data_IF_879708839799
#
_entry.id   IF_879708839799
#
_cell.length_a   1.000
_cell.length_b   1.000
_cell.length_c   1.000
_cell.angle_alpha   90.00
_cell.angle_beta   90.00
_cell.angle_gamma   90.00
#
_symmetry.space_group_name_H-M   'P 1'
#
loop_
_entity.id
_entity.type
_entity.pdbx_description
1 polymer ?
#
# COMPACT_ATOMS: atom_id res chain seq x y z
N UNK A 1 -3.96 22.94 -12.56
CA UNK A 1 -4.55 23.16 -11.18
C UNK A 1 -5.40 22.14 -10.69
N UNK A 2 -6.32 21.65 -12.32
CA UNK A 2 -7.09 20.35 -11.91
C UNK A 2 -6.34 18.82 -11.65
N UNK A 3 -5.17 18.91 -12.20
CA UNK A 3 -4.17 17.79 -12.30
C UNK A 3 -3.71 17.69 -10.80
N UNK A 4 -3.43 19.18 -10.43
CA UNK A 4 -2.41 18.94 -9.60
C UNK A 4 -3.60 18.76 -7.73
N UNK A 5 -4.79 18.85 -8.31
CA UNK A 5 -5.60 18.82 -6.85
C UNK A 5 -6.42 17.72 -7.18
N UNK A 6 -6.02 16.62 -8.08
CA UNK A 6 -6.36 15.56 -8.34
C UNK A 6 -5.15 14.36 -8.13
N UNK A 7 -4.22 14.82 -8.08
CA UNK A 7 -2.53 13.97 -7.65
C UNK A 7 -3.08 14.21 -6.42
N UNK A 8 -3.11 15.80 -5.11
CA UNK A 8 -3.38 15.59 -4.02
C UNK A 8 -4.41 15.42 -3.49
N UNK A 9 -5.18 14.53 -4.20
CA UNK A 9 -7.02 14.12 -3.30
C UNK A 9 -6.15 12.92 -3.88
N UNK A 10 -6.00 12.11 -4.49
CA UNK A 10 -5.10 10.79 -4.73
C UNK A 10 -4.29 10.51 -3.16
N UNK A 11 -3.22 11.32 -3.45
CA UNK A 11 -2.44 11.24 -2.13
C UNK A 11 -2.78 11.45 -0.55
N UNK A 12 -3.78 12.01 -0.38
CA UNK A 12 -5.25 12.09 0.54
C UNK A 12 -5.03 10.76 0.65
N UNK A 13 -5.90 9.77 -0.08
CA UNK A 13 -5.96 8.42 -0.17
C UNK A 13 -5.13 7.55 0.61
N UNK A 14 -3.44 8.08 -0.04
CA UNK A 14 -2.60 7.26 0.45
C UNK A 14 -2.69 7.14 2.11
N UNK A 15 -2.86 8.49 2.80
CA UNK A 15 -2.82 8.62 3.95
C UNK A 15 -3.86 7.61 4.90
N UNK A 16 -4.88 7.60 4.38
CA UNK A 16 -6.21 6.68 5.04
C UNK A 16 -6.06 5.05 4.22
N UNK A 17 -5.49 4.63 3.96
CA UNK A 17 -5.13 3.31 3.31
C UNK A 17 -3.93 3.08 4.38
N UNK A 18 -4.52 1.84 4.59
CA UNK A 18 -3.17 0.78 5.48
C UNK A 18 -1.85 0.87 4.86
N UNK A 19 -0.80 0.24 5.27
CA UNK A 19 0.36 -0.03 5.29
C UNK A 19 0.27 -1.09 3.66
N UNK A 20 -0.33 -1.53 4.18
CA UNK A 20 -0.71 -2.96 3.26
C UNK A 20 -1.45 -2.51 2.29
N UNK A 21 -2.47 -1.90 1.93
CA UNK A 21 -3.50 -1.17 0.67
C UNK A 21 -2.10 -0.66 0.01
N UNK A 22 -1.45 0.14 0.72
CA UNK A 22 -0.46 1.19 0.17
C UNK A 22 0.75 0.58 -0.59
N UNK A 23 1.15 -0.81 0.19
CA UNK A 23 2.20 -1.56 -0.48
C UNK A 23 1.84 -2.53 -1.91
N UNK A 24 0.11 -3.01 -1.73
CA UNK A 24 -0.07 -3.77 -2.45
C UNK A 24 -0.21 -2.74 -3.93
N UNK A 25 -0.92 -1.58 -4.11
CA UNK A 25 -0.92 -0.64 -4.89
C UNK A 25 0.24 -0.20 -5.58
N UNK A 26 1.37 0.38 -4.86
CA UNK A 26 2.37 0.51 -5.27
C UNK A 26 3.16 -0.93 -5.93
N UNK A 27 3.30 -1.55 -4.94
CA UNK A 27 3.75 -2.87 -6.07
C UNK A 27 3.39 -3.64 -6.80
N UNK A 28 1.74 -3.29 -7.02
CA UNK A 28 0.76 -4.12 -8.13
C UNK A 28 1.02 -2.97 -9.28
N UNK A 29 1.56 -1.66 -9.38
CA UNK A 29 1.10 -0.84 -9.62
C UNK A 29 2.61 -0.61 -10.73
N UNK A 30 3.41 -0.38 -10.17
CA UNK A 30 4.71 -0.91 -10.12
C UNK A 30 5.65 -2.16 -11.24
N UNK A 31 5.15 -3.18 -10.30
CA UNK A 31 5.27 -4.79 -11.00
C UNK A 31 4.53 -4.69 -12.22
N UNK A 32 3.21 -4.06 -12.54
CA UNK A 32 2.62 -4.40 -13.18
C UNK A 32 3.06 -3.10 -14.52
N UNK A 33 3.86 -1.98 -14.70
CA UNK A 33 4.42 -1.30 -14.86
C UNK A 33 6.07 -2.18 -16.01
N UNK A 34 6.67 -2.27 -15.07
CA UNK A 34 7.68 -3.27 -14.91
C UNK A 34 7.78 -4.57 -15.88
N UNK A 35 6.48 -5.12 -15.83
CA UNK A 35 6.24 -6.70 -16.15
C UNK A 35 5.54 -6.20 -17.57
N UNK A 36 4.93 -4.90 -18.36
CA UNK A 36 4.45 -4.87 -19.27
C UNK A 36 5.91 -4.09 -20.20
N UNK A 37 7.04 -4.06 -19.69
CA UNK A 37 8.25 -3.70 -20.31
C UNK A 37 9.29 -4.61 -20.40
N UNK A 38 9.29 -5.39 -19.95
CA UNK A 38 10.30 -6.35 -19.98
C UNK A 38 9.92 -7.91 -20.49
N UNK A 39 8.90 -8.20 -20.68
CA UNK A 39 7.62 -9.45 -21.28
C UNK A 39 7.62 -9.25 -22.56
N UNK A 40 7.87 -10.41 -23.46
CA UNK A 40 7.40 -10.69 -24.90
C UNK A 40 6.23 -10.21 -25.47
N UNK A 41 5.06 -10.47 -24.37
CA UNK A 41 4.13 -10.04 -24.04
C UNK A 41 3.51 -9.18 -23.38
N UNK A 42 3.15 -7.52 -23.49
CA UNK A 42 2.70 -6.79 -22.47
C UNK A 42 2.02 -6.75 -21.92
N UNK A 43 0.19 -7.13 -21.70
CA UNK A 43 -0.58 -7.55 -21.37
C UNK A 43 -0.19 -8.62 -20.39
N UNK A 44 0.53 -9.54 -20.39
CA UNK A 44 0.65 -10.83 -19.81
C UNK A 44 1.35 -10.31 -18.76
N UNK A 45 2.86 -9.49 -19.37
CA UNK A 45 3.84 -9.37 -18.21
C UNK A 45 3.07 -8.15 -17.71
N UNK A 46 2.52 -7.73 -17.16
CA UNK A 46 1.72 -6.59 -16.74
C UNK A 46 0.55 -6.98 -15.96
N UNK A 47 -0.09 -8.02 -15.87
CA UNK A 47 -1.03 -9.12 -14.97
C UNK A 47 -0.01 -9.58 -14.23
N UNK A 48 0.85 -9.93 -14.69
CA UNK A 48 1.50 -11.13 -14.08
C UNK A 48 2.76 -10.16 -12.82
N UNK A 49 3.20 -9.32 -13.44
CA UNK A 49 4.08 -8.63 -12.48
C UNK A 49 3.29 -7.29 -11.60
N UNK A 50 2.39 -7.22 -12.44
CA UNK A 50 0.96 -6.58 -11.26
C UNK A 50 0.29 -7.35 -9.83
N UNK A 51 0.16 -8.55 -10.45
CA UNK A 51 -0.41 -9.50 -9.11
C UNK A 51 0.69 -9.83 -8.36
N UNK A 52 1.93 -10.41 -9.07
CA UNK A 52 2.72 -10.42 -8.35
C UNK A 52 3.51 -9.76 -7.38
N UNK A 53 3.56 -7.76 -7.44
CA UNK A 53 3.70 -7.31 -6.90
C UNK A 53 2.68 -6.30 -6.32
N UNK A 54 1.84 -6.84 -6.23
CA UNK A 54 0.37 -6.52 -5.34
C UNK A 54 0.67 -7.39 -4.13
N UNK A 55 0.76 -8.58 -4.45
CA UNK A 55 0.80 -9.85 -3.30
C UNK A 55 1.93 -9.41 -2.41
N UNK A 56 3.04 -8.96 -3.10
CA UNK A 56 4.54 -8.80 -2.59
C UNK A 56 3.75 -7.64 -1.86
N UNK A 57 3.93 -6.30 -2.41
CA UNK A 57 3.53 -5.41 -1.49
C UNK A 57 2.83 -4.97 -0.47
N UNK A 58 1.62 -6.14 -0.64
CA UNK A 58 1.10 -6.46 0.51
C UNK A 58 1.40 -6.86 1.63
N UNK A 59 2.15 -8.20 1.44
CA UNK A 59 3.06 -8.83 2.32
C UNK A 59 3.64 -8.20 3.02
N UNK A 60 4.45 -7.23 2.40
CA UNK A 60 5.73 -6.50 3.22
C UNK A 60 4.52 -5.59 4.07
N UNK A 61 3.55 -4.79 3.75
CA UNK A 61 2.51 -3.58 3.96
C UNK A 61 2.45 -4.34 5.21
N UNK A 62 1.34 -5.01 5.39
CA UNK A 62 1.11 -6.36 6.71
C UNK A 62 2.15 -6.28 7.37
N UNK A 63 3.70 -6.85 7.06
CA UNK A 63 4.40 -7.44 8.00
C UNK A 63 5.00 -5.48 9.03
N UNK A 64 4.65 -5.03 7.83
CA UNK A 64 5.04 -3.34 8.85
C UNK A 64 4.04 -2.78 9.69
N UNK A 65 2.76 -3.42 9.55
CA UNK A 65 1.74 -3.45 10.38
C UNK A 65 1.79 -3.92 11.63
N UNK A 66 2.54 -5.45 11.39
CA UNK A 66 2.62 -6.30 12.56
C UNK A 66 3.78 -5.60 13.88
N UNK A 67 3.04 -5.93 14.83
CA UNK A 67 3.52 -5.14 16.31
C UNK A 67 2.62 -4.15 16.42
N UNK A 68 2.08 -3.66 16.05
CA UNK A 68 0.86 -1.89 16.12
C UNK A 68 -0.48 -2.36 16.54
N UNK A 69 -0.57 -1.57 17.35
CA UNK A 69 -1.76 -1.86 18.16
C UNK A 69 -2.49 -0.62 18.51
N UNK A 70 -4.11 -0.59 18.05
CA UNK A 70 -5.03 0.86 17.70
C UNK A 70 -5.27 0.81 19.62
N UNK A 71 -4.84 2.05 19.88
CA UNK A 71 -5.74 2.77 20.61
C UNK A 71 -6.27 4.02 21.05
N UNK A 72 -6.98 3.89 21.99
CA UNK A 72 -8.10 4.92 22.04
C UNK A 72 -7.89 6.41 22.86
N UNK A 73 -7.42 7.46 22.82
CA UNK A 73 -7.49 8.18 24.23
C UNK A 73 -8.88 8.92 24.74
N UNK A 74 -8.78 9.29 25.75
CA UNK A 74 -9.90 9.86 26.71
C UNK A 74 -10.89 10.69 26.13
N UNK A 75 -10.32 11.33 25.00
CA UNK A 75 -10.74 12.15 24.32
C UNK A 75 -11.62 11.68 22.62
N UNK A 76 -11.42 10.21 22.52
CA UNK A 76 -12.18 9.23 21.45
C UNK A 76 -11.32 9.35 20.91
N UNK A 77 -10.08 9.61 20.35
CA UNK A 77 -9.46 9.89 19.11
C UNK A 77 -8.45 7.85 18.95
N UNK A 78 -8.22 7.87 17.87
CA UNK A 78 -8.35 6.86 18.03
C UNK A 78 -6.40 6.61 17.11
N UNK A 79 -5.19 6.44 17.94
CA UNK A 79 -3.98 5.98 17.25
C UNK A 79 -4.05 4.79 17.10
N UNK A 80 -2.54 4.57 16.52
CA UNK A 80 -1.93 3.58 15.80
C UNK A 80 -0.58 3.60 16.55
N UNK A 81 0.12 3.00 17.55
CA UNK A 81 1.44 2.95 18.15
C UNK A 81 1.83 1.26 17.97
N UNK A 82 3.05 1.36 18.22
CA UNK A 82 3.47 -0.24 18.58
C UNK A 82 3.17 -0.88 20.08
N UNK A 83 2.59 -2.15 19.89
CA UNK A 83 2.23 -2.88 20.64
C UNK A 83 3.32 -2.48 21.91
N UNK A 84 2.91 -2.56 23.07
CA UNK A 84 3.97 -3.14 24.04
C UNK A 84 4.58 -4.30 23.92
N UNK A 85 5.63 -4.50 24.42
CA UNK A 85 6.59 -5.81 24.72
C UNK A 85 5.83 -6.60 25.96
N UNK A 86 5.22 -7.50 25.45
CA UNK A 86 4.87 -8.46 26.25
C UNK A 86 2.88 -8.91 25.86
N UNK A 87 2.59 -8.79 24.50
CA UNK A 87 1.40 -8.90 24.44
C UNK A 87 1.49 -10.59 23.95
#
# INVERSE_FOLDING_TARGET
MKRTMLVLSLLSALVACSRTEQGAAVGGLGGAAIGAAVAGNPVQGAVVGGAAGAIAGAVIGHASEAGQCRYRDRQGRVYVARCPEGY
#
